data_IF_359647726598
#
_entry.id   IF_359647726598
#
_cell.length_a   1.000
_cell.length_b   1.000
_cell.length_c   1.000
_cell.angle_alpha   90.00
_cell.angle_beta   90.00
_cell.angle_gamma   90.00
#
_symmetry.space_group_name_H-M   'P 1'
#
loop_
_entity.id
_entity.type
_entity.pdbx_description
1 polymer ?
#
# COMPACT_ATOMS: atom_id res chain seq x y z
N UNK A 1 59.34 -19.83 -35.51
CA UNK A 1 58.87 -19.00 -37.32
C UNK A 1 57.68 -18.36 -36.90
N UNK A 2 58.50 -17.06 -37.49
CA UNK A 2 57.79 -15.88 -37.10
C UNK A 2 56.42 -15.25 -38.20
N UNK A 3 55.94 -14.26 -37.86
CA UNK A 3 55.34 -13.37 -38.85
C UNK A 3 53.93 -13.50 -39.76
N UNK A 4 53.09 -12.12 -39.51
CA UNK A 4 52.34 -11.22 -40.24
C UNK A 4 51.66 -11.77 -41.26
N UNK A 5 50.21 -10.52 -41.58
CA UNK A 5 48.99 -11.00 -41.90
C UNK A 5 49.10 -10.86 -43.02
N UNK A 6 47.67 -11.28 -44.25
CA UNK A 6 47.69 -10.48 -44.89
C UNK A 6 46.65 -9.62 -45.46
N UNK A 7 46.99 -8.39 -46.07
CA UNK A 7 46.01 -7.22 -47.07
C UNK A 7 45.27 -7.15 -47.50
N UNK A 8 44.38 -6.40 -48.19
CA UNK A 8 43.30 -6.03 -48.57
C UNK A 8 43.54 -5.55 -50.28
N UNK A 9 42.86 -5.81 -50.85
CA UNK A 9 42.62 -5.78 -52.47
C UNK A 9 40.97 -4.90 -52.88
N UNK A 10 41.24 -3.43 -53.17
CA UNK A 10 40.21 -2.46 -53.70
C UNK A 10 40.32 -2.68 -55.16
N UNK A 11 39.22 -2.67 -55.75
CA UNK A 11 38.96 -2.40 -56.99
C UNK A 11 37.97 -1.03 -57.16
N UNK A 12 38.50 0.04 -57.84
CA UNK A 12 37.62 1.05 -58.39
C UNK A 12 37.27 0.66 -59.80
N UNK A 13 36.61 0.88 -60.72
CA UNK A 13 35.83 2.12 -60.91
C UNK A 13 34.79 2.04 -61.94
N UNK A 14 33.81 2.75 -62.84
CA UNK A 14 34.24 4.36 -63.23
C UNK A 14 32.54 5.32 -63.46
N UNK A 15 32.83 6.62 -63.35
CA UNK A 15 32.14 7.48 -64.38
C UNK A 15 30.57 7.66 -63.99
N UNK A 16 30.55 9.21 -63.53
CA UNK A 16 29.62 10.31 -63.55
C UNK A 16 28.58 10.00 -64.47
N UNK A 17 27.92 10.35 -64.29
CA UNK A 17 26.43 10.53 -65.15
C UNK A 17 25.41 11.54 -64.21
N UNK A 18 24.94 12.65 -64.57
CA UNK A 18 24.49 13.36 -63.76
C UNK A 18 22.94 13.72 -64.76
N UNK A 19 21.53 13.74 -64.22
CA UNK A 19 20.66 14.04 -65.23
C UNK A 19 19.31 14.00 -63.33
N UNK A 20 19.10 15.54 -63.60
CA UNK A 20 17.66 16.05 -62.20
C UNK A 20 16.64 15.05 -62.20
N UNK A 21 16.06 14.52 -61.18
CA UNK A 21 14.69 14.00 -61.03
C UNK A 21 13.91 15.01 -59.98
N UNK A 22 13.07 15.82 -59.99
CA UNK A 22 12.10 16.27 -59.22
C UNK A 22 11.66 15.52 -58.21
N UNK A 23 11.81 15.80 -57.18
CA UNK A 23 10.82 14.88 -55.15
C UNK A 23 9.69 16.15 -55.98
N UNK A 24 8.41 15.62 -55.80
CA UNK A 24 7.33 16.72 -55.62
C UNK A 24 6.93 16.86 -54.43
N UNK A 25 6.68 18.22 -54.12
CA UNK A 25 6.26 18.74 -52.37
C UNK A 25 4.89 18.05 -51.88
N UNK A 26 4.68 18.24 -51.23
CA UNK A 26 3.35 18.07 -50.10
C UNK A 26 2.88 16.42 -49.87
N UNK A 27 3.48 15.88 -48.79
CA UNK A 27 1.99 15.38 -47.66
C UNK A 27 2.59 16.02 -45.97
N UNK A 28 2.09 17.13 -45.46
CA UNK A 28 1.91 17.14 -44.25
C UNK A 28 0.79 16.43 -43.56
N UNK A 29 1.50 15.83 -42.66
CA UNK A 29 0.63 15.44 -41.48
C UNK A 29 1.43 15.45 -40.31
N UNK A 30 1.96 16.30 -39.53
CA UNK A 30 2.45 16.41 -38.03
C UNK A 30 0.86 15.86 -37.23
N UNK A 31 1.38 14.63 -37.31
CA UNK A 31 0.29 14.51 -35.96
C UNK A 31 1.45 14.31 -34.18
N UNK A 32 1.32 15.62 -33.66
CA UNK A 32 1.44 15.65 -32.39
C UNK A 32 0.59 14.96 -31.78
N UNK A 33 0.80 13.79 -31.08
CA UNK A 33 0.17 13.18 -29.97
C UNK A 33 0.76 13.85 -28.64
N UNK A 34 -0.49 14.57 -28.05
CA UNK A 34 -0.17 15.14 -27.07
C UNK A 34 -0.52 14.09 -26.16
N UNK A 35 0.31 13.24 -25.42
CA UNK A 35 -0.06 12.65 -24.11
C UNK A 35 -0.55 13.50 -23.09
N UNK A 36 -1.43 13.44 -23.10
CA UNK A 36 -2.14 13.78 -21.04
C UNK A 36 -1.88 12.98 -20.59
N UNK A 37 -0.86 13.47 -19.47
CA UNK A 37 -0.52 12.55 -18.47
C UNK A 37 -1.68 13.00 -17.36
N UNK A 38 -2.62 12.46 -17.47
CA UNK A 38 -3.43 13.05 -15.80
C UNK A 38 -2.89 12.13 -14.56
N UNK A 39 -2.36 12.56 -14.20
CA UNK A 39 -1.43 12.86 -12.77
C UNK A 39 -2.59 12.46 -11.93
N UNK A 40 -3.38 11.12 -11.22
CA UNK A 40 -4.37 10.81 -10.45
C UNK A 40 -3.79 11.20 -9.22
N UNK A 41 -2.86 12.39 -8.81
CA UNK A 41 -2.55 12.36 -7.14
C UNK A 41 -3.25 11.53 -6.54
N UNK A 42 -3.60 10.69 -5.84
CA UNK A 42 -4.45 10.30 -4.60
C UNK A 42 -4.02 11.28 -4.10
N UNK A 43 -4.95 12.16 -3.57
CA UNK A 43 -4.75 13.07 -2.54
C UNK A 43 -5.02 12.44 -1.01
N UNK A 44 -3.67 12.55 -0.15
CA UNK A 44 -3.47 12.06 1.63
C UNK A 44 -3.97 13.47 2.17
N UNK A 45 -5.13 13.58 2.13
CA UNK A 45 -6.01 14.50 3.38
C UNK A 45 -4.45 14.95 4.10
N UNK A 46 -3.46 15.77 3.65
CA UNK A 46 -2.51 16.26 5.20
C UNK A 46 -3.15 16.87 5.85
N UNK A 47 -2.42 16.68 7.44
CA UNK A 47 -3.10 17.02 8.50
C UNK A 47 -3.38 18.54 8.96
N UNK A 48 -3.09 19.26 7.27
CA UNK A 48 -3.51 20.81 7.43
C UNK A 48 -5.00 21.08 7.19
N UNK A 49 -5.66 19.52 6.97
CA UNK A 49 -6.90 20.07 6.20
C UNK A 49 -8.43 19.92 7.29
N UNK A 50 -7.61 19.68 8.50
CA UNK A 50 -8.63 19.72 9.95
C UNK A 50 -8.65 20.69 10.47
N UNK A 51 -9.93 21.11 10.37
CA UNK A 51 -10.15 22.11 11.43
C UNK A 51 -10.15 22.18 13.04
N UNK A 52 -10.25 23.50 13.61
CA UNK A 52 -9.57 23.21 14.97
C UNK A 52 -11.15 22.30 15.93
N UNK A 53 -11.68 22.21 15.55
CA UNK A 53 -12.79 21.83 16.42
C UNK A 53 -12.61 20.00 16.01
N UNK A 54 -11.94 19.46 15.39
CA UNK A 54 -11.74 18.05 15.14
C UNK A 54 -10.51 17.34 16.31
N UNK A 55 -11.04 15.85 16.33
CA UNK A 55 -10.05 15.66 17.21
C UNK A 55 -8.61 14.94 16.97
N UNK A 56 -8.56 15.28 15.36
CA UNK A 56 -7.19 14.91 15.11
C UNK A 56 -6.55 13.97 15.52
N UNK A 57 -5.64 13.62 15.06
CA UNK A 57 -4.69 12.75 15.33
C UNK A 57 -3.20 13.18 15.74
N UNK A 58 -3.04 13.37 16.84
CA UNK A 58 -1.50 14.19 17.76
C UNK A 58 -0.44 13.04 17.17
N UNK A 59 0.06 12.17 17.40
CA UNK A 59 1.01 11.18 16.53
C UNK A 59 0.59 9.85 17.06
N UNK A 60 1.63 8.99 15.92
CA UNK A 60 1.62 7.81 15.95
C UNK A 60 2.66 7.22 17.08
N UNK A 61 2.52 6.30 17.80
CA UNK A 61 3.02 5.71 18.87
C UNK A 61 3.58 4.32 17.66
N UNK A 62 4.71 3.83 17.38
CA UNK A 62 4.98 2.68 16.85
C UNK A 62 5.73 1.58 18.25
N UNK A 63 4.41 0.82 18.13
CA UNK A 63 5.28 -0.20 19.11
C UNK A 63 6.46 -1.60 18.33
N UNK A 64 7.60 -1.54 18.84
CA UNK A 64 8.40 -2.57 18.61
C UNK A 64 7.82 -3.79 19.66
N UNK A 65 7.84 -4.53 18.42
CA UNK A 65 7.25 -6.03 19.33
C UNK A 65 8.85 -7.02 19.66
N UNK A 66 9.29 -6.47 20.41
CA UNK A 66 10.12 -7.74 20.51
C UNK A 66 9.99 -9.20 20.98
N UNK A 67 9.75 -10.05 20.20
CA UNK A 67 9.24 -11.61 20.42
C UNK A 67 7.82 -11.53 20.36
N UNK A 68 7.36 -12.63 19.81
CA UNK A 68 6.15 -13.36 19.92
C UNK A 68 5.69 -13.60 21.04
N UNK A 69 5.09 -12.92 22.05
CA UNK A 69 4.58 -13.34 23.67
C UNK A 69 3.10 -13.73 23.37
N UNK A 70 2.94 -15.07 23.21
CA UNK A 70 1.38 -15.61 23.17
C UNK A 70 0.91 -16.17 24.40
N UNK A 71 -0.37 -15.83 25.02
CA UNK A 71 -1.04 -16.18 25.55
C UNK A 71 -1.54 -15.13 26.70
N UNK A 72 -1.68 -14.95 27.90
CA UNK A 72 -2.69 -14.10 29.24
C UNK A 72 -1.30 -13.09 29.51
N UNK A 73 -0.46 -12.85 28.91
CA UNK A 73 0.18 -11.58 29.45
C UNK A 73 0.09 -10.31 28.48
N UNK A 74 -0.67 -9.64 29.52
CA UNK A 74 -1.10 -8.23 28.95
C UNK A 74 0.05 -7.47 28.93
N UNK A 75 0.72 -6.48 28.02
CA UNK A 75 1.43 -5.34 27.42
C UNK A 75 1.50 -4.49 28.44
N UNK A 76 3.14 -4.38 28.96
CA UNK A 76 3.05 -3.05 29.58
C UNK A 76 2.10 -1.25 29.23
N UNK A 77 1.79 -0.43 30.10
CA UNK A 77 1.19 0.27 29.73
C UNK A 77 2.02 1.01 28.74
N UNK A 78 1.15 1.43 27.38
CA UNK A 78 1.78 2.63 26.28
C UNK A 78 2.12 3.72 26.85
N UNK A 79 3.38 4.23 25.89
CA UNK A 79 3.62 5.48 26.97
C UNK A 79 3.33 6.61 26.61
N UNK A 80 2.00 6.90 26.58
CA UNK A 80 0.93 7.88 26.27
C UNK A 80 1.31 9.22 27.65
N UNK A 81 0.89 10.46 26.73
CA UNK A 81 0.55 11.80 28.01
C UNK A 81 -0.24 11.54 28.64
N UNK A 82 -0.38 12.65 29.53
CA UNK A 82 -1.42 13.16 30.14
C UNK A 82 -2.12 13.14 29.19
N UNK A 83 -3.61 12.59 29.17
CA UNK A 83 -4.88 13.34 28.36
C UNK A 83 -4.84 12.77 26.74
N UNK A 84 -3.90 11.97 26.56
CA UNK A 84 -3.85 10.84 25.74
C UNK A 84 -4.45 10.28 25.03
N UNK A 85 -5.20 9.34 24.42
CA UNK A 85 -5.90 8.48 24.58
C UNK A 85 -5.50 7.56 22.87
N UNK A 86 -5.91 6.04 22.74
CA UNK A 86 -5.81 5.06 21.77
C UNK A 86 -7.28 4.74 21.47
N UNK A 87 -7.77 5.27 20.50
CA UNK A 87 -9.12 4.26 19.95
C UNK A 87 -8.46 3.07 18.90
N UNK A 88 -9.10 2.01 19.34
CA UNK A 88 -9.17 0.73 19.22
C UNK A 88 -10.49 -0.03 19.17
N UNK A 89 -10.62 -0.94 17.84
CA UNK A 89 -11.98 -1.22 17.78
C UNK A 89 -11.52 -2.85 17.23
N UNK A 90 -12.70 -3.68 17.79
CA UNK A 90 -12.30 -5.33 17.09
C UNK A 90 -13.27 -5.78 16.52
N UNK A 91 -13.20 -7.17 16.22
CA UNK A 91 -14.15 -7.75 15.32
C UNK A 91 -14.40 -7.72 13.95
N UNK A 92 -14.23 -6.62 13.71
CA UNK A 92 -13.73 -6.55 11.78
C UNK A 92 -13.61 -7.40 11.07
N UNK A 93 -13.38 -6.90 10.13
CA UNK A 93 -14.12 -5.88 9.03
C UNK A 93 -15.64 -6.16 9.17
N UNK A 94 -16.41 -5.34 9.35
CA UNK A 94 -17.76 -5.70 9.50
C UNK A 94 -18.95 -4.74 8.34
N UNK A 95 -19.49 -5.32 7.38
CA UNK A 95 -20.22 -4.54 6.01
C UNK A 95 -21.36 -3.80 6.44
N UNK A 96 -21.57 -4.16 7.82
CA UNK A 96 -22.62 -3.05 8.18
C UNK A 96 -21.95 -2.23 8.95
N UNK A 97 -21.02 -2.07 10.00
CA UNK A 97 -20.41 -1.08 11.13
C UNK A 97 -19.39 -0.71 10.64
N UNK A 98 -18.88 -1.45 9.88
CA UNK A 98 -16.94 -0.89 9.70
C UNK A 98 -17.27 0.40 9.42
N UNK A 99 -17.97 0.47 7.72
CA UNK A 99 -17.96 1.84 6.88
C UNK A 99 -18.43 2.85 7.72
N UNK A 100 -19.56 2.69 8.66
CA UNK A 100 -19.80 4.05 9.73
C UNK A 100 -19.06 4.46 10.69
N UNK A 101 -17.70 3.65 11.69
CA UNK A 101 -16.66 3.73 12.06
C UNK A 101 -15.69 4.61 11.24
N UNK A 102 -15.35 4.04 9.72
CA UNK A 102 -14.47 4.69 9.60
C UNK A 102 -14.98 6.25 8.93
N UNK A 103 -16.03 6.52 8.37
CA UNK A 103 -16.66 7.49 7.99
C UNK A 103 -16.93 8.29 9.65
N UNK A 104 -17.14 8.25 10.73
CA UNK A 104 -16.90 9.38 12.25
C UNK A 104 -15.53 9.24 12.17
N UNK A 105 -13.93 8.51 12.13
CA UNK A 105 -13.19 8.60 12.37
C UNK A 105 -12.36 9.67 11.14
N UNK A 106 -13.19 9.59 9.83
CA UNK A 106 -12.87 10.71 9.16
C UNK A 106 -13.23 12.07 9.26
N UNK A 107 -14.30 12.11 9.45
CA UNK A 107 -15.51 13.03 10.06
C UNK A 107 -14.30 13.87 11.00
N UNK A 108 -13.96 13.10 11.99
CA UNK A 108 -13.39 13.56 12.95
C UNK A 108 -11.14 13.96 12.41
N UNK A 109 -10.97 13.24 11.21
CA UNK A 109 -9.71 13.17 11.29
C UNK A 109 -8.83 12.48 12.13
N UNK A 110 -9.25 11.86 12.73
CA UNK A 110 -8.80 10.51 13.90
C UNK A 110 -8.38 9.32 13.06
N UNK A 111 -7.22 9.16 13.85
CA UNK A 111 -6.91 7.58 13.08
C UNK A 111 -7.30 6.41 14.53
N UNK A 112 -7.05 5.20 14.03
CA UNK A 112 -7.54 4.27 15.10
C UNK A 112 -7.00 2.87 14.61
N UNK A 113 -6.45 1.79 15.50
CA UNK A 113 -6.06 0.21 14.85
C UNK A 113 -7.32 -0.30 15.30
N UNK A 114 -7.42 -1.16 14.64
CA UNK A 114 -8.71 -2.49 14.05
C UNK A 114 -7.99 -3.41 14.20
N UNK A 115 -8.63 -4.36 15.13
CA UNK A 115 -7.87 -5.46 15.48
C UNK A 115 -9.22 -6.78 14.57
N UNK A 116 -8.86 -7.30 13.70
CA UNK A 116 -9.35 -8.01 13.08
C UNK A 116 -9.50 -9.38 12.98
N UNK A 117 -10.94 -10.09 12.22
CA UNK A 117 -10.79 -11.74 12.81
C UNK A 117 -10.44 -11.76 11.24
N UNK A 118 -9.85 -13.12 11.41
CA UNK A 118 -8.97 -13.57 9.70
C UNK A 118 -10.45 -14.09 9.01
N UNK A 119 -11.83 -14.47 9.39
CA UNK A 119 -12.61 -14.92 8.70
C UNK A 119 -13.48 -13.58 8.07
N UNK A 120 -13.40 -12.37 9.31
CA UNK A 120 -14.03 -11.08 8.15
C UNK A 120 -12.81 -10.59 7.46
N UNK A 121 -11.19 -10.88 7.34
CA UNK A 121 -10.58 -10.74 6.56
C UNK A 121 -10.81 -11.46 4.91
N UNK A 122 -11.43 -12.82 5.49
CA UNK A 122 -11.51 -13.14 4.08
C UNK A 122 -12.60 -13.33 3.17
N UNK A 123 -13.74 -12.39 3.91
CA UNK A 123 -15.40 -12.09 3.70
C UNK A 123 -15.11 -11.20 3.33
N UNK A 124 -14.83 -9.72 3.85
CA UNK A 124 -14.71 -8.76 3.07
C UNK A 124 -12.96 -7.68 3.08
N UNK A 125 -12.39 -8.55 1.96
CA UNK A 125 -10.78 -8.00 2.08
C UNK A 125 -10.88 -6.91 1.90
N UNK A 126 -11.66 -6.21 0.80
CA UNK A 126 -11.46 -4.65 0.09
C UNK A 126 -11.91 -4.00 1.16
N UNK A 127 -12.56 -3.90 1.90
CA UNK A 127 -12.92 -3.34 3.55
C UNK A 127 -11.64 -3.45 4.40
N UNK A 128 -11.04 -4.35 4.45
CA UNK A 128 -9.88 -4.04 5.38
C UNK A 128 -8.54 -3.30 4.35
N UNK A 129 -8.71 -3.22 3.38
CA UNK A 129 -8.04 -2.75 2.69
C UNK A 129 -7.99 -0.98 2.63
N UNK A 130 -9.23 -0.33 2.27
CA UNK A 130 -9.52 0.32 2.74
C UNK A 130 -9.56 1.11 4.09
N UNK A 131 -9.66 0.55 4.98
CA UNK A 131 -9.65 0.63 6.30
C UNK A 131 -7.92 0.95 6.86
N UNK A 132 -7.17 0.28 6.08
CA UNK A 132 -5.71 0.51 6.34
C UNK A 132 -5.11 1.83 5.17
N UNK A 133 -5.95 1.76 4.17
CA UNK A 133 -5.77 2.57 3.05
C UNK A 133 -6.33 4.37 3.30
N UNK A 134 -7.39 3.90 4.19
CA UNK A 134 -7.07 5.33 5.32
C UNK A 134 -6.42 5.94 6.32
N UNK A 135 -5.51 5.23 6.08
CA UNK A 135 -4.28 5.67 7.53
C UNK A 135 -4.30 4.86 9.15
N UNK A 136 -5.46 4.10 8.65
CA UNK A 136 -5.66 3.36 10.51
C UNK A 136 -4.48 2.00 10.25
N UNK A 137 -4.09 1.62 11.45
CA UNK A 137 -3.64 0.59 12.02
C UNK A 137 -4.08 -0.86 11.77
N UNK A 138 -3.45 -1.97 11.42
CA UNK A 138 -4.44 -3.42 11.36
C UNK A 138 -3.47 -3.91 12.86
N UNK A 139 -4.77 -4.87 13.26
CA UNK A 139 -3.81 -6.62 14.35
C UNK A 139 -5.07 -7.29 14.13
N UNK A 140 -4.67 -8.04 14.85
CA UNK A 140 -5.03 -9.14 14.54
C UNK A 140 -5.79 -9.83 15.55
N UNK A 141 -7.28 -10.20 16.01
CA UNK A 141 -8.07 -10.61 16.73
C UNK A 141 -8.70 -12.21 17.06
N UNK A 142 -7.63 -13.11 16.44
CA UNK A 142 -8.03 -14.20 16.61
C UNK A 142 -8.20 -14.49 14.79
N UNK A 143 -8.71 -16.05 14.63
CA UNK A 143 -9.50 -16.02 13.28
C UNK A 143 -10.97 -16.46 13.42
N UNK A 144 -11.33 -16.89 14.33
CA UNK A 144 -13.00 -17.23 14.27
C UNK A 144 -13.75 -16.95 16.05
N UNK A 145 -12.84 -15.89 16.73
CA UNK A 145 -13.23 -15.40 18.16
C UNK A 145 -13.33 -16.42 18.93
N UNK A 146 -12.43 -17.61 19.13
CA UNK A 146 -12.62 -18.54 20.06
C UNK A 146 -11.98 -18.02 21.97
N UNK A 147 -12.82 -18.67 22.47
CA UNK A 147 -11.99 -18.62 23.70
C UNK A 147 -10.40 -18.67 24.02
N UNK A 148 -9.72 -18.34 24.09
CA UNK A 148 -8.16 -18.47 23.64
C UNK A 148 -7.77 -18.85 24.99
N UNK A 149 -8.51 -18.72 26.00
CA UNK A 149 -8.01 -19.48 27.26
C UNK A 149 -8.37 -21.19 27.14
N UNK A 150 -9.02 -21.33 26.64
CA UNK A 150 -9.78 -22.72 26.59
C UNK A 150 -9.24 -23.48 25.74
N UNK A 151 -8.38 -23.10 24.72
CA UNK A 151 -7.32 -24.13 23.89
C UNK A 151 -6.00 -24.24 24.45
N UNK A 152 -5.68 -24.90 23.86
CA UNK A 152 -4.06 -25.60 23.82
C UNK A 152 -3.15 -24.55 23.42
N UNK A 153 -1.82 -24.59 23.75
CA UNK A 153 -0.98 -23.76 23.43
C UNK A 153 -1.00 -23.51 21.44
N UNK A 154 -0.92 -25.14 21.21
CA UNK A 154 -0.81 -25.16 19.81
C UNK A 154 -2.12 -24.94 18.78
N UNK A 155 -3.48 -25.47 19.36
CA UNK A 155 -4.45 -24.50 18.96
C UNK A 155 -4.93 -22.83 18.86
N UNK A 156 -3.77 -22.32 19.88
CA UNK A 156 -3.85 -21.09 19.94
C UNK A 156 -3.03 -20.04 18.57
N UNK A 157 -1.52 -21.19 18.48
CA UNK A 157 -1.01 -20.44 17.40
C UNK A 157 -1.41 -21.18 16.17
N UNK A 158 -2.31 -22.29 15.89
CA UNK A 158 -3.02 -22.59 14.54
C UNK A 158 -3.98 -21.61 14.48
N UNK A 159 -4.84 -20.49 15.41
CA UNK A 159 -5.62 -19.89 14.89
C UNK A 159 -5.04 -18.39 14.64
N UNK A 160 -4.27 -17.87 15.09
CA UNK A 160 -3.25 -17.05 14.92
C UNK A 160 -2.36 -17.30 13.47
N UNK A 161 -2.51 -18.33 13.47
CA UNK A 161 -1.05 -18.67 12.09
C UNK A 161 -2.86 -18.44 10.58
N UNK A 162 -3.47 -18.90 10.87
CA UNK A 162 -4.97 -19.02 9.96
C UNK A 162 -5.33 -17.26 9.91
N UNK A 163 -5.45 -16.93 10.91
CA UNK A 163 -5.66 -15.22 11.25
C UNK A 163 -4.85 -14.32 10.00
N UNK A 164 -3.49 -14.56 10.44
CA UNK A 164 -2.38 -14.30 9.26
C UNK A 164 -2.09 -14.28 8.39
N UNK A 165 -2.49 -15.46 8.11
CA UNK A 165 -2.67 -15.53 6.31
C UNK A 165 -4.48 -15.59 5.43
N UNK A 166 -5.06 -14.94 6.46
CA UNK A 166 -6.01 -14.22 5.73
C UNK A 166 -5.69 -12.79 5.28
#
# INVERSE_FOLDING_TARGET
>A
MASRPARPVHIADPAGGRTDRAYPYWRQQRMRCIALILAACAASASAAECGPDKLGTERTIVLQREGAQYGAQQHTALPLEKGEVVLTFDDGPSADNTPLVLKALSDQCARATFFMLGQGLRKDPDLARETVREGHSAGIHSDTHPHMATLTPAQQLDDLALSRAA
#
